data_IF_791951199636
#
_entry.id   IF_791951199636
#
_cell.length_a   1.000
_cell.length_b   1.000
_cell.length_c   1.000
_cell.angle_alpha   90.00
_cell.angle_beta   90.00
_cell.angle_gamma   90.00
#
_symmetry.space_group_name_H-M   'P 1'
#
loop_
_entity.id
_entity.type
_entity.pdbx_description
1 polymer ?
#
# COMPACT_ATOMS: atom_id res chain seq x y z
N UNK A 1 -65.76 -38.82 55.98
CA UNK A 1 -64.65 -38.51 55.41
C UNK A 1 -64.03 -37.47 55.09
N UNK A 2 -63.33 -36.65 56.14
CA UNK A 2 -62.32 -35.83 55.57
C UNK A 2 -61.07 -35.78 56.58
N UNK A 3 -60.13 -36.36 55.83
CA UNK A 3 -58.65 -36.11 56.44
C UNK A 3 -57.78 -34.99 55.89
N UNK A 4 -57.04 -34.24 56.49
CA UNK A 4 -55.63 -34.39 56.28
C UNK A 4 -55.26 -32.76 56.83
N UNK A 5 -54.12 -33.25 57.83
CA UNK A 5 -53.18 -32.81 57.20
C UNK A 5 -51.95 -31.57 57.50
N UNK A 6 -52.29 -30.90 58.65
CA UNK A 6 -50.52 -30.51 59.06
C UNK A 6 -49.17 -30.43 58.51
N UNK A 7 -49.12 -28.90 58.22
CA UNK A 7 -47.84 -28.64 57.95
C UNK A 7 -46.67 -29.37 58.55
N UNK A 8 -45.35 -29.36 57.33
CA UNK A 8 -44.15 -29.36 57.83
C UNK A 8 -43.52 -28.95 56.77
N UNK A 9 -42.46 -27.94 57.11
CA UNK A 9 -41.39 -27.34 56.23
C UNK A 9 -40.46 -27.92 55.97
N UNK A 10 -40.07 -28.26 55.50
CA UNK A 10 -38.68 -28.92 54.21
C UNK A 10 -37.90 -28.39 53.73
N UNK A 11 -36.70 -28.27 54.47
CA UNK A 11 -36.11 -27.02 54.04
C UNK A 11 -34.94 -28.09 52.93
N UNK A 12 -34.35 -27.58 52.00
CA UNK A 12 -34.31 -28.19 50.96
C UNK A 12 -32.91 -27.41 50.68
N UNK A 13 -31.81 -27.58 51.41
CA UNK A 13 -30.23 -26.89 50.90
C UNK A 13 -30.25 -27.63 49.41
N UNK A 14 -30.09 -26.55 48.78
CA UNK A 14 -29.70 -26.57 47.34
C UNK A 14 -28.23 -26.51 47.67
N UNK A 15 -27.12 -27.50 47.04
CA UNK A 15 -26.03 -27.92 47.41
C UNK A 15 -25.55 -27.73 45.74
N UNK A 16 -24.68 -26.31 45.91
CA UNK A 16 -24.60 -25.95 44.51
C UNK A 16 -23.21 -27.08 44.46
N UNK A 17 -23.34 -28.00 43.46
CA UNK A 17 -21.84 -28.82 42.89
C UNK A 17 -21.51 -27.70 42.28
N UNK A 18 -20.04 -27.11 42.90
CA UNK A 18 -19.13 -26.37 41.84
C UNK A 18 -18.39 -27.65 41.25
N UNK A 19 -18.39 -28.02 40.12
CA UNK A 19 -17.10 -28.76 39.35
C UNK A 19 -16.24 -27.94 39.64
N UNK A 20 -15.36 -28.13 40.22
CA UNK A 20 -14.08 -27.56 40.14
C UNK A 20 -13.30 -28.17 39.08
N UNK A 21 -13.40 -27.63 38.10
CA UNK A 21 -12.46 -27.96 36.50
C UNK A 21 -10.82 -28.24 37.20
N UNK A 22 -9.80 -29.16 36.80
CA UNK A 22 -8.87 -29.13 37.55
C UNK A 22 -7.78 -28.07 36.96
N UNK A 23 -8.32 -27.55 35.98
CA UNK A 23 -7.78 -26.45 34.81
C UNK A 23 -8.17 -24.79 35.23
N UNK A 24 -7.44 -24.45 35.98
CA UNK A 24 -7.37 -22.72 36.39
C UNK A 24 -7.60 -22.01 35.09
N UNK A 25 -9.20 -21.99 34.57
CA UNK A 25 -9.11 -21.62 33.32
C UNK A 25 -9.79 -19.66 34.06
N UNK A 26 -9.15 -18.93 32.53
CA UNK A 26 -9.75 -17.46 33.08
C UNK A 26 -11.22 -17.35 32.88
N UNK A 27 -11.68 -16.76 33.40
CA UNK A 27 -12.81 -16.19 34.06
C UNK A 27 -13.98 -15.31 32.18
N UNK A 28 -15.21 -15.27 32.16
CA UNK A 28 -15.07 -14.69 30.82
C UNK A 28 -14.94 -13.24 30.90
N UNK A 29 -15.12 -13.03 32.18
CA UNK A 29 -14.66 -11.59 32.27
C UNK A 29 -13.01 -10.70 32.17
N UNK A 30 -12.11 -12.14 32.77
CA UNK A 30 -10.75 -11.74 32.37
C UNK A 30 -10.68 -12.17 30.82
N UNK A 31 -11.19 -13.05 29.79
CA UNK A 31 -10.94 -13.37 28.57
C UNK A 31 -11.06 -12.40 27.67
N UNK A 32 -12.48 -11.66 28.15
CA UNK A 32 -12.87 -10.10 26.97
C UNK A 32 -12.09 -9.00 27.79
N UNK A 33 -11.65 -8.66 28.97
CA UNK A 33 -10.30 -7.50 29.31
C UNK A 33 -9.32 -7.98 28.53
N UNK A 34 -8.98 -8.89 28.10
CA UNK A 34 -7.52 -9.48 27.32
C UNK A 34 -7.56 -9.47 26.05
N UNK A 35 -8.44 -9.47 25.74
CA UNK A 35 -9.06 -9.19 23.93
C UNK A 35 -9.20 -7.73 23.73
N UNK A 36 -10.01 -6.84 24.37
CA UNK A 36 -10.37 -5.51 24.09
C UNK A 36 -8.51 -4.78 24.73
N UNK A 37 -8.06 -4.95 25.73
CA UNK A 37 -6.32 -4.29 25.52
C UNK A 37 -5.80 -4.80 24.41
N UNK A 38 -6.14 -5.64 22.92
CA UNK A 38 -5.36 -5.58 22.03
C UNK A 38 -6.20 -5.38 20.59
N UNK A 39 -7.50 -5.15 21.28
CA UNK A 39 -8.23 -4.65 20.05
C UNK A 39 -8.95 -5.40 19.63
N UNK A 40 -8.83 -6.49 20.61
CA UNK A 40 -9.96 -7.89 19.06
C UNK A 40 -8.50 -8.42 18.58
N UNK A 41 -7.79 -8.11 18.40
CA UNK A 41 -6.71 -8.57 17.07
C UNK A 41 -5.64 -9.46 17.91
N UNK A 42 -5.13 -10.93 17.44
CA UNK A 42 -4.21 -11.60 17.44
C UNK A 42 -3.05 -10.67 17.94
N UNK A 43 -2.15 -11.49 19.14
CA UNK A 43 -0.92 -11.06 19.75
C UNK A 43 0.03 -11.92 19.25
N UNK A 44 -0.01 -13.08 18.49
CA UNK A 44 1.10 -13.31 17.37
C UNK A 44 1.86 -12.06 16.75
N UNK A 45 2.86 -12.06 16.75
CA UNK A 45 3.87 -10.55 15.92
C UNK A 45 4.00 -11.17 14.67
N UNK A 46 3.19 -10.05 13.73
CA UNK A 46 2.98 -10.36 12.04
C UNK A 46 1.08 -10.58 11.73
N UNK A 47 0.67 -11.05 12.78
CA UNK A 47 -0.46 -11.90 12.42
C UNK A 47 -1.35 -11.12 12.38
N UNK A 48 -1.38 -9.86 13.30
CA UNK A 48 -2.64 -8.79 13.33
C UNK A 48 -4.25 -9.19 13.24
N UNK A 49 -4.60 -10.37 13.09
CA UNK A 49 -6.13 -10.82 12.58
C UNK A 49 -7.26 -10.45 13.14
N UNK A 50 -8.12 -9.48 12.93
CA UNK A 50 -9.17 -9.30 13.49
C UNK A 50 -10.15 -10.57 14.04
N UNK A 51 -10.87 -10.84 15.41
CA UNK A 51 -11.17 -12.39 16.07
C UNK A 51 -12.57 -11.85 16.48
N UNK A 52 -13.27 -10.83 16.34
CA UNK A 52 -15.06 -10.59 16.37
C UNK A 52 -15.19 -9.57 15.30
N UNK A 53 -16.44 -10.11 15.15
CA UNK A 53 -17.19 -9.93 13.96
C UNK A 53 -18.55 -9.72 14.29
N UNK A 54 -19.42 -9.22 13.12
CA UNK A 54 -20.56 -9.34 13.34
C UNK A 54 -21.47 -10.42 13.46
N UNK A 55 -22.53 -11.22 13.62
CA UNK A 55 -22.64 -12.54 13.39
C UNK A 55 -24.28 -11.79 11.97
N UNK A 56 -23.78 -13.15 10.77
CA UNK A 56 -24.57 -12.82 9.43
C UNK A 56 -26.03 -13.46 9.86
N UNK A 57 -27.34 -13.02 9.55
CA UNK A 57 -28.66 -13.86 9.34
C UNK A 57 -29.13 -12.50 10.14
N UNK A 58 -31.00 -12.99 9.68
CA UNK A 58 -31.90 -12.10 10.22
C UNK A 58 -31.88 -12.92 11.95
N UNK A 59 -32.17 -11.85 12.83
CA UNK A 59 -32.51 -11.97 14.13
C UNK A 59 -31.38 -12.49 14.94
N UNK A 60 -29.90 -11.56 14.67
CA UNK A 60 -28.67 -11.77 14.78
C UNK A 60 -27.97 -10.64 15.20
N UNK A 61 -28.98 -9.78 15.08
CA UNK A 61 -28.54 -8.09 15.95
C UNK A 61 -28.20 -7.71 16.75
N UNK A 62 -28.01 -8.30 17.86
CA UNK A 62 -27.52 -8.63 19.03
C UNK A 62 -26.60 -9.43 19.72
N UNK A 63 -26.25 -10.09 18.38
CA UNK A 63 -25.12 -11.07 18.57
C UNK A 63 -23.31 -11.03 18.04
N UNK A 64 -22.26 -11.24 18.53
CA UNK A 64 -21.25 -11.36 17.53
C UNK A 64 -20.74 -12.56 17.43
N UNK A 65 -19.61 -12.45 16.37
CA UNK A 65 -19.14 -13.87 16.03
C UNK A 65 -17.82 -13.53 16.57
N UNK A 66 -17.04 -14.42 17.40
CA UNK A 66 -15.56 -14.61 18.15
C UNK A 66 -14.79 -15.55 17.81
N UNK A 67 -13.99 -15.23 16.93
CA UNK A 67 -12.94 -16.45 16.48
C UNK A 67 -11.97 -16.29 17.31
N UNK A 68 -11.41 -15.71 18.11
CA UNK A 68 -10.22 -15.76 19.11
C UNK A 68 -10.63 -16.37 20.50
N UNK A 69 -9.22 -16.63 21.09
CA UNK A 69 -8.87 -17.20 22.32
C UNK A 69 -8.18 -16.71 23.31
N UNK A 70 -7.83 -16.78 24.74
CA UNK A 70 -6.78 -16.74 25.61
C UNK A 70 -6.38 -17.68 25.92
N UNK A 71 -5.57 -17.88 25.58
CA UNK A 71 -3.90 -18.61 25.47
C UNK A 71 -3.35 -18.60 26.75
N UNK A 72 -2.87 -19.14 27.36
CA UNK A 72 -2.02 -19.21 28.95
C UNK A 72 -0.71 -19.67 28.49
N UNK A 73 -0.33 -18.38 29.01
CA UNK A 73 1.39 -18.38 29.04
C UNK A 73 1.59 -19.54 29.62
N UNK A 74 1.96 -19.34 31.19
CA UNK A 74 2.14 -20.92 32.01
C UNK A 74 1.05 -21.58 32.55
N UNK A 75 0.89 -22.89 31.93
CA UNK A 75 -0.39 -23.80 32.22
C UNK A 75 -0.64 -23.46 33.44
N UNK A 76 -2.28 -23.76 32.79
CA UNK A 76 -3.25 -23.66 34.06
C UNK A 76 -3.52 -25.76 34.61
N UNK A 77 -2.53 -25.96 34.08
CA UNK A 77 -3.18 -27.56 34.96
C UNK A 77 -1.54 -27.96 35.26
N UNK A 78 -1.33 -28.62 35.96
CA UNK A 78 0.47 -29.49 36.48
C UNK A 78 0.41 -30.29 35.70
N UNK A 79 0.00 -30.47 34.08
CA UNK A 79 0.21 -31.76 33.45
C UNK A 79 0.39 -31.27 32.20
N UNK A 80 0.03 -29.64 32.23
CA UNK A 80 0.01 -28.58 31.40
C UNK A 80 1.44 -28.04 30.55
N UNK A 81 1.62 -27.90 29.25
CA UNK A 81 2.72 -27.66 28.75
C UNK A 81 3.07 -25.69 29.28
N UNK A 82 3.99 -25.83 29.60
CA UNK A 82 4.65 -24.39 30.59
C UNK A 82 4.31 -24.48 31.76
N UNK A 83 3.92 -25.21 32.76
CA UNK A 83 3.55 -25.66 33.92
C UNK A 83 4.62 -24.97 34.78
N UNK A 84 4.45 -24.13 35.93
CA UNK A 84 5.32 -23.84 37.01
C UNK A 84 4.60 -23.82 38.45
N UNK A 85 5.46 -24.87 39.40
CA UNK A 85 4.68 -25.13 40.39
C UNK A 85 5.26 -24.16 41.09
N UNK A 86 5.27 -23.13 41.40
CA UNK A 86 6.12 -21.65 41.94
C UNK A 86 4.69 -20.76 41.83
N UNK A 87 3.91 -21.21 40.87
CA UNK A 87 2.75 -20.33 40.28
C UNK A 87 1.65 -20.17 41.35
N UNK A 88 0.91 -19.45 41.89
CA UNK A 88 -0.59 -19.41 42.75
C UNK A 88 -1.56 -19.98 41.13
N UNK A 89 -2.42 -20.24 42.23
CA UNK A 89 -3.80 -20.10 41.43
C UNK A 89 -4.64 -18.99 40.48
N UNK A 90 -4.47 -18.33 41.56
CA UNK A 90 -4.82 -17.14 41.32
C UNK A 90 -3.92 -16.01 40.32
N UNK A 91 -2.37 -16.45 40.09
CA UNK A 91 -1.59 -15.88 39.17
C UNK A 91 -2.23 -16.48 38.03
N UNK A 92 -2.49 -18.03 37.46
CA UNK A 92 -2.82 -18.82 36.57
C UNK A 92 -4.11 -18.26 36.24
N UNK A 93 -5.15 -18.11 37.07
CA UNK A 93 -6.62 -17.14 36.25
C UNK A 93 -6.26 -15.97 35.96
N UNK A 94 -5.27 -15.43 36.05
CA UNK A 94 -5.33 -13.85 36.60
C UNK A 94 -4.66 -13.29 35.23
N UNK A 95 -4.74 -12.23 34.43
CA UNK A 95 -4.94 -11.47 33.21
C UNK A 95 -3.15 -11.05 32.36
N UNK A 96 -2.18 -11.82 33.82
CA UNK A 96 -1.17 -11.35 33.30
C UNK A 96 -0.68 -12.65 32.83
N UNK A 97 -1.25 -13.57 33.41
CA UNK A 97 -0.35 -15.21 32.58
C UNK A 97 -1.57 -15.41 31.27
N UNK A 98 -2.22 -14.57 30.63
CA UNK A 98 -2.99 -14.55 29.06
C UNK A 98 -2.32 -13.87 28.13
N UNK A 99 -2.37 -14.50 27.38
CA UNK A 99 -2.54 -13.84 25.79
C UNK A 99 -3.54 -13.98 24.99
N UNK A 100 -4.28 -13.19 24.01
CA UNK A 100 -5.11 -12.89 23.11
C UNK A 100 -4.58 -13.50 21.75
N UNK A 101 -5.12 -14.36 21.17
CA UNK A 101 -4.58 -14.94 19.63
C UNK A 101 -5.87 -15.29 18.78
N UNK A 102 -6.17 -15.46 17.15
CA UNK A 102 -6.55 -15.78 16.92
C UNK A 102 -6.86 -17.42 17.03
N UNK A 103 -7.65 -18.38 17.02
CA UNK A 103 -7.91 -19.89 17.40
C UNK A 103 -6.87 -20.88 16.53
N UNK A 104 -6.51 -20.42 15.74
CA UNK A 104 -5.36 -20.80 14.65
C UNK A 104 -3.90 -20.68 15.70
N UNK A 105 -3.58 -19.38 15.61
CA UNK A 105 -2.56 -19.45 16.55
C UNK A 105 -2.48 -19.88 17.96
N UNK A 106 -3.64 -19.68 18.84
CA UNK A 106 -3.85 -19.90 20.07
C UNK A 106 -3.60 -21.71 20.27
N UNK A 107 -4.25 -22.70 19.39
CA UNK A 107 -3.79 -23.93 19.12
C UNK A 107 -2.20 -24.48 18.48
N UNK A 108 -1.47 -23.46 17.70
CA UNK A 108 -0.17 -23.38 17.12
C UNK A 108 0.54 -23.59 19.00
N UNK A 109 0.86 -22.42 19.53
CA UNK A 109 1.41 -22.34 20.63
C UNK A 109 1.29 -23.30 21.77
N UNK A 110 0.13 -23.83 21.56
CA UNK A 110 -0.24 -24.96 22.68
C UNK A 110 0.32 -26.26 22.27
N UNK A 111 0.53 -27.20 20.59
CA UNK A 111 1.33 -27.70 20.33
C UNK A 111 2.64 -27.92 20.40
N UNK A 112 3.16 -26.49 20.03
CA UNK A 112 4.77 -26.42 20.12
C UNK A 112 5.60 -25.43 20.98
N UNK A 113 5.20 -26.14 22.55
CA UNK A 113 5.57 -25.66 23.60
C UNK A 113 7.43 -26.11 23.80
N UNK A 114 8.12 -26.26 23.25
CA UNK A 114 9.72 -26.15 23.24
C UNK A 114 10.29 -24.82 22.08
N UNK A 115 9.32 -24.38 20.78
CA UNK A 115 9.94 -23.49 20.43
C UNK A 115 9.58 -21.70 21.08
N UNK A 116 8.02 -22.19 21.78
CA UNK A 116 7.58 -20.57 22.21
C UNK A 116 7.90 -20.73 24.21
N UNK A 117 9.03 -20.19 24.27
CA UNK A 117 9.20 -19.83 26.29
C UNK A 117 8.45 -19.05 26.47
N UNK A 118 7.94 -18.82 27.86
CA UNK A 118 7.23 -18.27 28.42
C UNK A 118 7.59 -16.37 28.44
N UNK A 119 8.95 -16.21 28.63
CA UNK A 119 9.37 -15.15 28.17
C UNK A 119 8.99 -14.67 26.89
N UNK A 120 8.97 -15.32 25.91
CA UNK A 120 8.42 -15.06 24.57
C UNK A 120 7.02 -14.92 24.39
N UNK A 121 6.56 -15.37 24.93
CA UNK A 121 4.92 -15.14 25.01
C UNK A 121 4.52 -14.19 26.03
N UNK A 122 5.41 -13.41 26.77
CA UNK A 122 5.14 -12.65 27.91
C UNK A 122 5.41 -11.64 26.83
N UNK A 123 6.72 -11.66 25.69
CA UNK A 123 7.47 -10.20 24.89
C UNK A 123 6.17 -9.94 24.07
N UNK A 124 5.11 -11.03 23.22
CA UNK A 124 4.74 -10.57 22.38
C UNK A 124 3.19 -10.00 23.13
N UNK A 125 2.46 -10.29 25.03
CA UNK A 125 1.51 -9.84 24.94
C UNK A 125 2.02 -8.24 24.94
N UNK A 126 3.42 -8.18 25.24
CA UNK A 126 3.62 -6.37 25.69
C UNK A 126 3.63 -5.74 24.06
N UNK A 127 4.03 -6.49 23.47
CA UNK A 127 4.31 -6.31 22.01
C UNK A 127 2.77 -5.92 21.56
N UNK A 128 1.55 -6.23 21.42
CA UNK A 128 0.25 -6.88 21.01
C UNK A 128 -0.16 -5.64 21.65
N UNK A 129 -0.39 -5.51 23.22
CA UNK A 129 -1.18 -4.26 23.88
C UNK A 129 -0.35 -3.11 23.76
N UNK A 130 1.14 -2.92 23.58
CA UNK A 130 1.77 -1.56 22.65
C UNK A 130 1.14 -1.44 21.37
N UNK A 131 1.00 -2.29 20.51
CA UNK A 131 0.70 -1.79 19.37
C UNK A 131 -0.90 -1.50 19.44
N UNK A 132 -1.65 -2.11 20.09
CA UNK A 132 -2.73 -1.69 20.36
C UNK A 132 -2.73 -0.38 20.64
N UNK A 133 -2.52 0.33 21.82
CA UNK A 133 -2.52 1.32 22.31
C UNK A 133 -1.91 2.55 20.90
N UNK A 134 -0.95 2.24 20.51
CA UNK A 134 -0.16 2.44 19.11
C UNK A 134 -1.32 3.18 18.08
N UNK A 135 -1.83 2.17 17.81
CA UNK A 135 -3.03 2.16 17.07
C UNK A 135 -4.68 2.93 17.22
N UNK A 136 -4.49 3.33 18.83
CA UNK A 136 -5.48 3.75 19.48
C UNK A 136 -5.19 5.31 19.48
N UNK A 137 -4.06 5.49 19.64
CA UNK A 137 -3.35 7.11 19.52
C UNK A 137 -2.98 7.86 17.97
N UNK A 138 -3.05 6.50 16.87
CA UNK A 138 -3.00 6.76 15.65
C UNK A 138 -4.42 7.04 15.39
N UNK A 139 -5.61 6.51 15.64
CA UNK A 139 -7.06 6.80 15.54
C UNK A 139 -7.27 8.20 14.88
N UNK A 140 -6.83 9.35 15.56
CA UNK A 140 -6.88 10.32 14.99
C UNK A 140 -6.58 10.37 13.18
N UNK A 141 -5.82 9.21 12.81
CA UNK A 141 -4.83 8.97 11.20
C UNK A 141 -6.06 7.61 10.92
N UNK A 142 -6.83 7.75 11.79
CA UNK A 142 -7.97 6.35 10.77
C UNK A 142 -9.07 7.19 9.66
N UNK A 143 -8.46 8.02 8.59
CA UNK A 143 -8.94 8.45 7.65
C UNK A 143 -9.38 7.31 6.66
N UNK A 144 -10.84 7.56 6.59
CA UNK A 144 -11.65 6.75 5.58
C UNK A 144 -10.53 7.50 3.69
N UNK A 145 -10.27 6.02 3.33
CA UNK A 145 -9.67 6.06 1.81
C UNK A 145 -8.82 6.74 1.91
N UNK A 146 -7.33 6.67 2.12
CA UNK A 146 -5.82 7.43 2.15
C UNK A 146 -6.60 8.07 0.45
N UNK A 147 -6.60 9.45 0.14
CA UNK A 147 -6.62 10.11 -0.85
C UNK A 147 -5.37 10.63 -0.56
N UNK A 148 -4.76 10.63 -0.52
CA UNK A 148 -2.97 10.89 0.07
C UNK A 148 -2.21 10.12 -1.49
N UNK A 149 -1.73 10.41 -2.10
CA UNK A 149 -1.25 10.43 -4.07
C UNK A 149 0.08 11.08 -3.62
N UNK A 150 0.66 10.24 -4.37
CA UNK A 150 2.15 10.87 -4.79
C UNK A 150 1.84 11.73 -5.81
N UNK A 151 2.73 12.69 -5.74
CA UNK A 151 2.22 14.13 -7.05
C UNK A 151 3.66 14.32 -7.22
N UNK A 152 4.49 14.43 -8.48
CA UNK A 152 5.38 14.84 -9.46
C UNK A 152 4.85 16.28 -9.82
N UNK A 153 5.56 17.40 -9.58
CA UNK A 153 5.13 18.74 -10.42
C UNK A 153 6.75 18.74 -11.01
N UNK A 154 6.79 18.96 -12.58
CA UNK A 154 7.97 19.09 -13.25
C UNK A 154 8.93 17.84 -12.65
N UNK A 155 10.20 17.98 -13.22
CA UNK A 155 11.25 16.65 -12.65
C UNK A 155 12.09 16.99 -11.53
N UNK A 156 11.77 17.86 -10.52
CA UNK A 156 12.27 18.34 -9.22
C UNK A 156 11.40 18.03 -7.93
N UNK A 157 10.50 17.99 -8.08
CA UNK A 157 9.63 18.09 -6.96
C UNK A 157 8.71 16.79 -6.99
N UNK A 158 8.73 16.05 -5.44
CA UNK A 158 7.70 15.16 -5.61
C UNK A 158 7.36 15.14 -4.01
N UNK A 159 6.02 15.15 -3.80
CA UNK A 159 5.25 15.10 -2.89
C UNK A 159 4.44 14.36 -2.13
N UNK A 160 3.73 14.22 -1.15
CA UNK A 160 2.85 13.46 -1.08
C UNK A 160 1.31 14.46 -0.51
N UNK A 161 0.19 14.38 -1.01
CA UNK A 161 -0.70 15.41 -0.95
C UNK A 161 -1.96 14.81 -1.06
N UNK A 162 -2.76 15.41 -0.66
CA UNK A 162 -4.26 14.64 -0.26
C UNK A 162 -5.38 15.83 -0.74
N UNK A 163 -6.11 14.51 -2.13
CA UNK A 163 -7.04 15.93 -2.68
C UNK A 163 -8.26 16.90 -1.79
N UNK A 164 -7.97 18.03 -2.24
CA UNK A 164 -9.36 18.73 -1.50
C UNK A 164 -10.32 18.73 -2.43
N UNK A 165 -10.10 19.11 -3.80
CA UNK A 165 -11.11 19.79 -4.76
C UNK A 165 -10.60 18.88 -5.93
N UNK A 166 -11.56 18.72 -7.19
CA UNK A 166 -11.38 19.05 -8.29
C UNK A 166 -12.35 19.59 -8.93
N UNK A 167 -12.15 20.79 -9.20
CA UNK A 167 -13.25 21.48 -10.69
C UNK A 167 -12.52 21.79 -11.88
N UNK A 168 -13.56 21.00 -12.70
CA UNK A 168 -12.79 20.96 -14.43
C UNK A 168 -11.37 20.87 -14.21
N UNK A 169 -10.66 22.02 -14.68
CA UNK A 169 -9.20 22.23 -14.76
C UNK A 169 -8.50 22.74 -13.44
N UNK A 170 -9.11 22.66 -12.57
CA UNK A 170 -8.23 23.24 -11.38
C UNK A 170 -8.52 21.79 -10.66
N UNK A 171 -6.96 21.81 -10.18
CA UNK A 171 -7.01 20.65 -8.91
C UNK A 171 -6.18 21.46 -7.98
N UNK A 172 -6.74 20.85 -6.55
CA UNK A 172 -6.64 21.53 -5.05
C UNK A 172 -6.43 20.47 -4.30
N UNK A 173 -4.85 20.33 -3.74
CA UNK A 173 -4.34 19.55 -2.86
C UNK A 173 -3.57 20.15 -1.40
N UNK A 174 -4.01 19.16 -0.05
CA UNK A 174 -3.36 19.64 1.13
C UNK A 174 -2.08 18.91 0.88
N UNK A 175 -1.00 19.85 1.06
CA UNK A 175 0.57 18.88 1.38
C UNK A 175 0.43 18.14 2.38
N UNK A 176 0.97 16.98 2.31
CA UNK A 176 1.20 16.18 3.91
C UNK A 176 2.64 16.14 3.99
N UNK A 177 3.71 15.99 3.08
CA UNK A 177 5.19 16.17 2.98
C UNK A 177 5.79 15.83 1.32
N UNK A 178 7.10 16.48 1.79
CA UNK A 178 7.58 16.90 0.70
C UNK A 178 8.76 15.34 0.62
N UNK A 179 8.60 14.39 -0.68
CA UNK A 179 9.84 13.24 -0.63
C UNK A 179 11.09 13.98 -1.49
N UNK A 180 10.65 14.52 -2.21
CA UNK A 180 11.67 15.41 -3.01
C UNK A 180 11.71 16.88 -3.04
N UNK A 181 12.22 18.20 -2.56
CA UNK A 181 12.08 19.09 -3.02
C UNK A 181 11.40 19.87 -1.53
N UNK A 182 10.88 21.02 -1.21
CA UNK A 182 10.42 21.60 -0.13
C UNK A 182 9.49 23.34 -0.73
N UNK A 183 8.66 23.30 0.55
CA UNK A 183 7.83 24.29 0.27
C UNK A 183 8.43 25.66 -0.48
N UNK A 184 9.30 25.66 0.11
CA UNK A 184 10.59 26.85 -0.70
C UNK A 184 10.70 26.74 -2.39
N UNK A 185 10.81 25.53 -2.41
CA UNK A 185 10.84 24.91 -4.23
C UNK A 185 9.50 25.01 -4.68
N UNK A 186 8.83 25.19 -4.43
CA UNK A 186 7.11 25.33 -4.69
C UNK A 186 6.57 26.36 -4.94
N UNK A 187 6.99 27.14 -3.55
CA UNK A 187 6.87 29.22 -4.10
C UNK A 187 7.94 29.55 -5.23
N UNK A 188 9.05 29.13 -5.12
CA UNK A 188 10.15 29.53 -6.26
C UNK A 188 9.65 29.12 -7.93
N UNK A 189 9.16 28.04 -7.92
CA UNK A 189 8.33 27.56 -9.13
C UNK A 189 6.58 28.36 -9.41
N UNK A 190 6.35 28.60 -8.22
CA UNK A 190 5.14 29.64 -8.64
C UNK A 190 5.50 31.02 -9.01
N UNK A 191 6.57 31.49 -8.23
CA UNK A 191 6.78 33.00 -8.78
C UNK A 191 8.13 33.28 -9.51
N UNK A 192 8.67 31.90 -10.40
CA UNK A 192 9.25 32.11 -11.32
C UNK A 192 8.73 31.84 -12.58
N UNK A 193 7.10 31.23 -12.73
CA UNK A 193 6.48 30.17 -13.30
C UNK A 193 6.40 30.48 -14.77
N UNK A 194 6.66 32.20 -14.87
CA UNK A 194 6.80 32.41 -16.61
C UNK A 194 8.47 31.65 -17.34
N UNK A 195 9.38 31.45 -16.33
CA UNK A 195 10.57 31.61 -16.59
C UNK A 195 10.87 29.71 -16.59
N UNK A 196 10.08 29.29 -15.94
CA UNK A 196 9.95 27.40 -15.87
C UNK A 196 9.88 26.66 -17.09
N UNK A 197 11.02 25.96 -17.72
CA UNK A 197 11.35 25.37 -18.56
C UNK A 197 10.18 24.74 -19.17
N UNK A 198 9.20 24.77 -20.11
CA UNK A 198 8.12 24.53 -20.93
C UNK A 198 8.05 22.88 -20.10
N UNK A 199 8.92 22.18 -21.04
CA UNK A 199 8.74 20.41 -20.32
C UNK A 199 8.80 20.00 -18.92
N UNK A 200 9.03 20.83 -17.86
CA UNK A 200 9.27 21.24 -16.53
C UNK A 200 8.04 21.64 -16.38
N UNK A 201 6.68 22.49 -17.43
CA UNK A 201 5.63 22.76 -16.55
C UNK A 201 4.41 21.83 -16.49
N UNK A 202 4.23 20.47 -16.20
CA UNK A 202 3.25 19.47 -15.44
C UNK A 202 3.36 18.99 -14.05
N UNK A 203 2.16 18.60 -13.94
CA UNK A 203 1.79 17.52 -12.72
C UNK A 203 1.38 16.34 -12.88
N UNK A 204 2.14 15.24 -12.21
CA UNK A 204 1.71 14.14 -12.27
C UNK A 204 0.95 13.44 -11.30
N UNK A 205 0.00 13.07 -11.56
CA UNK A 205 -0.59 12.10 -9.77
C UNK A 205 -0.94 10.76 -9.94
N UNK A 206 -0.11 10.18 -8.86
CA UNK A 206 -0.18 8.30 -9.01
C UNK A 206 -1.77 8.13 -8.74
N UNK A 207 -2.87 8.59 -7.68
CA UNK A 207 -3.80 7.98 -7.69
C UNK A 207 -4.77 8.43 -8.82
N UNK A 208 -4.88 8.90 -9.86
CA UNK A 208 -5.72 9.25 -10.42
C UNK A 208 -4.94 8.94 -12.12
N UNK A 209 -3.69 8.03 -11.98
CA UNK A 209 -2.78 7.81 -12.85
C UNK A 209 -3.09 9.21 -14.05
N UNK A 210 -3.35 9.79 -13.57
CA UNK A 210 -2.71 11.00 -14.66
C UNK A 210 -1.85 12.15 -14.57
N UNK A 211 -2.02 12.75 -15.82
CA UNK A 211 -0.58 14.05 -15.87
C UNK A 211 -1.45 15.07 -16.91
N UNK A 212 -0.77 16.00 -16.79
CA UNK A 212 -1.26 17.45 -17.02
C UNK A 212 -0.01 18.45 -17.33
N UNK A 213 -0.10 19.23 -18.56
CA UNK A 213 0.36 20.86 -18.37
C UNK A 213 -0.01 21.53 -17.71
N UNK A 214 0.68 21.95 -16.37
CA UNK A 214 0.19 23.15 -15.99
C UNK A 214 0.08 24.69 -16.81
N UNK A 215 -0.63 25.58 -16.64
CA UNK A 215 -1.37 26.55 -17.34
C UNK A 215 -0.77 28.15 -16.74
N UNK A 216 -1.24 27.94 -15.58
CA UNK A 216 -0.24 29.35 -14.79
C UNK A 216 0.28 28.56 -13.41
N UNK A 217 1.01 30.22 -12.68
CA UNK A 217 1.30 29.45 -11.55
C UNK A 217 0.29 29.01 -10.96
N UNK A 218 1.40 28.09 -9.57
CA UNK A 218 0.13 27.44 -8.44
C UNK A 218 -0.04 28.42 -7.66
N UNK A 219 -0.89 28.76 -6.66
CA UNK A 219 -1.32 29.45 -5.93
C UNK A 219 -1.40 28.44 -5.07
N UNK A 220 -0.88 29.11 -3.54
CA UNK A 220 -0.51 28.76 -2.21
C UNK A 220 -0.81 28.87 -1.05
N UNK A 221 -1.91 28.65 -0.81
CA UNK A 221 -3.05 29.15 0.57
C UNK A 221 -1.78 28.46 1.95
N UNK A 222 -1.41 29.25 2.85
CA UNK A 222 -1.01 28.40 4.32
C UNK A 222 -2.13 28.70 5.41
N UNK A 223 -2.73 27.90 5.97
CA UNK A 223 -3.34 27.51 7.14
C UNK A 223 -2.77 28.08 8.23
N UNK A 224 -3.23 28.72 9.31
CA UNK A 224 -3.17 29.13 10.96
C UNK A 224 -2.76 27.80 11.43
N UNK A 225 -2.56 26.27 11.31
CA UNK A 225 -1.84 25.30 11.37
C UNK A 225 -0.65 25.19 10.87
N UNK A 226 -0.03 25.47 9.83
CA UNK A 226 1.09 25.47 9.32
C UNK A 226 0.85 24.14 8.17
N UNK A 227 -0.65 24.18 7.51
CA UNK A 227 -0.84 23.12 6.86
C UNK A 227 -0.56 23.92 5.26
N UNK A 228 -0.19 23.55 4.30
CA UNK A 228 -0.07 23.98 3.01
C UNK A 228 -0.98 23.14 2.30
N UNK A 229 -2.08 24.40 1.14
CA UNK A 229 -2.84 24.24 0.55
C UNK A 229 -2.19 24.79 -0.64
N UNK A 230 -2.25 23.81 -2.24
CA UNK A 230 -2.35 24.74 -3.66
C UNK A 230 -2.81 24.42 -4.37
N UNK A 231 -3.52 24.85 -5.44
CA UNK A 231 -4.40 25.10 -6.49
C UNK A 231 -3.32 25.25 -7.72
N UNK A 232 -3.35 23.73 -8.70
CA UNK A 232 -2.85 24.23 -9.89
C UNK A 232 -4.02 23.70 -10.74
N UNK A 233 -3.71 25.10 -12.09
CA UNK A 233 -4.36 24.81 -13.03
C UNK A 233 -3.88 23.95 -14.39
N UNK A 234 -4.71 23.25 -14.73
CA UNK A 234 -4.10 22.50 -16.30
C UNK A 234 -4.55 22.45 -17.21
N UNK A 235 -3.76 21.51 -18.13
CA UNK A 235 -4.79 21.71 -19.88
C UNK A 235 -5.66 20.66 -19.38
N UNK A 236 -6.59 20.05 -20.56
CA UNK A 236 -7.31 19.21 -20.75
C UNK A 236 -6.65 17.45 -20.86
N UNK A 237 -7.15 16.63 -20.90
CA UNK A 237 -6.35 15.03 -20.52
C UNK A 237 -6.22 15.01 -22.36
N UNK A 238 -4.86 14.56 -22.58
CA UNK A 238 -4.83 14.06 -23.94
C UNK A 238 -5.42 12.22 -23.75
N UNK A 239 -6.08 12.38 -24.96
CA UNK A 239 -6.85 11.29 -25.27
C UNK A 239 -6.06 10.32 -25.73
N UNK A 240 -5.64 9.09 -25.14
CA UNK A 240 -4.91 8.02 -25.99
C UNK A 240 -5.44 7.38 -27.32
N UNK A 241 -4.21 7.59 -27.71
CA UNK A 241 -4.07 6.95 -29.24
C UNK A 241 -4.28 5.28 -29.27
N UNK A 242 -5.22 4.88 -30.40
CA UNK A 242 -5.45 3.21 -30.47
C UNK A 242 -3.69 2.73 -30.94
N UNK A 243 -3.80 1.53 -30.94
CA UNK A 243 -2.21 0.95 -30.44
C UNK A 243 -2.11 0.58 -31.89
N UNK A 244 -3.02 0.17 -32.41
CA UNK A 244 -3.18 0.24 -34.26
C UNK A 244 -2.40 0.98 -34.96
N UNK A 245 -2.22 1.88 -34.09
CA UNK A 245 -1.85 3.60 -34.58
C UNK A 245 -0.68 4.03 -34.47
N UNK A 246 0.36 3.21 -33.54
CA UNK A 246 1.63 3.78 -33.30
C UNK A 246 2.73 3.57 -34.52
N UNK A 247 2.30 2.47 -35.67
CA UNK A 247 3.41 2.21 -36.72
C UNK A 247 3.59 0.89 -36.88
N UNK A 248 4.91 0.83 -37.13
CA UNK A 248 6.15 -0.10 -37.26
C UNK A 248 7.37 0.15 -36.86
N UNK A 249 8.25 -0.70 -35.74
CA UNK A 249 9.81 -0.22 -35.80
C UNK A 249 10.13 -1.95 -35.90
N UNK A 250 11.41 -1.59 -35.61
CA UNK A 250 12.94 -2.84 -35.98
C UNK A 250 12.31 -3.38 -34.47
N UNK A 251 12.41 -4.99 -33.99
CA UNK A 251 12.19 -5.76 -33.40
C UNK A 251 13.20 -5.74 -32.25
N UNK A 252 13.59 -5.48 -31.28
CA UNK A 252 14.41 -5.56 -30.12
C UNK A 252 14.32 -6.97 -29.95
N UNK A 253 15.52 -7.48 -29.53
CA UNK A 253 15.97 -8.74 -28.76
C UNK A 253 15.43 -8.59 -27.09
N UNK A 254 15.78 -10.12 -26.63
CA UNK A 254 15.46 -9.71 -25.17
C UNK A 254 16.76 -9.40 -24.15
N UNK A 255 17.86 -9.00 -25.05
CA UNK A 255 19.09 -8.23 -24.32
C UNK A 255 18.67 -6.65 -25.36
N UNK A 256 17.55 -6.50 -25.72
CA UNK A 256 17.33 -5.24 -26.57
C UNK A 256 18.54 -5.02 -27.49
N UNK A 257 19.59 -5.38 -28.37
CA UNK A 257 19.72 -5.11 -29.56
C UNK A 257 18.70 -5.92 -30.99
N UNK A 258 18.89 -4.78 -31.89
CA UNK A 258 17.82 -5.66 -33.02
C UNK A 258 17.98 -7.00 -33.07
N UNK A 259 16.89 -7.47 -33.21
CA UNK A 259 16.23 -8.67 -33.37
C UNK A 259 16.85 -9.59 -34.97
N UNK A 260 17.44 -9.87 -35.59
CA UNK A 260 17.71 -10.84 -36.84
C UNK A 260 16.97 -12.06 -37.18
N UNK A 261 16.37 -12.20 -38.05
CA UNK A 261 15.55 -13.22 -38.39
C UNK A 261 16.13 -13.95 -39.61
N UNK A 262 16.67 -15.12 -40.53
CA UNK A 262 16.64 -15.04 -42.05
C UNK A 262 17.47 -14.54 -42.66
N UNK A 263 18.43 -14.15 -41.80
CA UNK A 263 19.50 -12.55 -42.10
C UNK A 263 18.92 -11.27 -42.71
N UNK A 264 18.31 -11.19 -42.19
CA UNK A 264 17.64 -9.65 -42.19
C UNK A 264 16.99 -9.32 -41.11
N UNK A 265 16.52 -7.79 -40.59
CA UNK A 265 16.16 -7.12 -39.71
C UNK A 265 14.87 -7.55 -39.65
N UNK A 266 14.34 -7.82 -38.18
CA UNK A 266 12.97 -8.22 -37.68
C UNK A 266 12.47 -6.93 -37.51
N UNK A 267 11.02 -6.75 -37.99
CA UNK A 267 10.07 -5.52 -37.96
C UNK A 267 8.91 -6.24 -37.18
N UNK A 268 8.52 -5.81 -36.44
CA UNK A 268 6.94 -5.47 -35.25
C UNK A 268 5.95 -4.23 -35.88
N UNK A 269 5.07 -4.08 -35.44
CA UNK A 269 3.73 -3.38 -35.73
C UNK A 269 2.56 -2.91 -34.99
N UNK A 270 1.90 -2.44 -34.96
CA UNK A 270 0.99 -2.27 -34.41
C UNK A 270 1.18 -2.25 -32.51
N UNK A 271 0.19 -3.21 -31.99
CA UNK A 271 -0.04 -3.54 -30.64
C UNK A 271 1.63 -3.62 -30.40
N UNK A 272 1.99 -4.67 -30.83
CA UNK A 272 3.90 -4.73 -30.44
C UNK A 272 4.69 -3.89 -30.63
N UNK A 273 5.13 -3.27 -31.81
CA UNK A 273 5.55 -1.79 -31.53
C UNK A 273 5.60 -0.96 -30.51
N UNK A 274 3.84 -0.67 -30.09
CA UNK A 274 3.31 -0.19 -29.16
C UNK A 274 4.22 -0.62 -27.56
N UNK A 275 4.02 -1.84 -27.60
CA UNK A 275 4.63 -2.39 -26.16
C UNK A 275 6.25 -2.10 -26.23
N UNK A 276 6.55 -2.72 -27.29
CA UNK A 276 8.34 -2.20 -27.33
C UNK A 276 8.67 -0.98 -27.09
N UNK A 277 7.77 0.26 -27.75
CA UNK A 277 7.93 1.70 -27.13
C UNK A 277 8.36 1.37 -25.58
N UNK A 278 7.38 1.48 -24.79
CA UNK A 278 7.97 1.64 -23.50
C UNK A 278 9.21 1.33 -23.33
N UNK A 279 9.51 -0.52 -23.68
CA UNK A 279 11.19 -0.38 -23.13
C UNK A 279 11.99 0.80 -23.49
N UNK A 280 11.78 1.27 -25.02
CA UNK A 280 12.60 1.86 -25.83
C UNK A 280 12.44 3.68 -25.29
N UNK A 281 11.13 4.32 -24.73
CA UNK A 281 11.18 5.51 -24.03
C UNK A 281 11.59 5.71 -22.31
N UNK A 282 11.52 4.48 -21.82
CA UNK A 282 11.36 4.15 -20.52
C UNK A 282 13.08 4.02 -20.49
N UNK A 283 13.47 3.21 -21.33
CA UNK A 283 15.15 3.03 -21.35
C UNK A 283 16.37 4.17 -21.66
N UNK A 284 15.72 5.05 -22.52
CA UNK A 284 16.48 6.36 -22.62
C UNK A 284 16.62 7.09 -21.99
N UNK A 285 17.65 7.52 -21.43
CA UNK A 285 18.22 8.53 -20.76
C UNK A 285 17.49 10.58 -21.05
N UNK A 286 16.63 10.53 -19.72
CA UNK A 286 16.31 12.25 -20.58
C UNK A 286 17.49 12.82 -20.89
N UNK A 287 18.01 13.69 -22.12
CA UNK A 287 19.13 14.43 -22.25
C UNK A 287 19.59 13.52 -23.10
N UNK A 288 20.38 12.37 -23.18
CA UNK A 288 21.02 11.48 -23.68
C UNK A 288 20.96 11.42 -25.38
N UNK A 289 19.52 11.54 -26.13
CA UNK A 289 19.59 11.56 -27.62
C UNK A 289 19.99 13.16 -28.02
N UNK A 290 21.25 12.86 -28.85
CA UNK A 290 22.00 14.07 -29.84
C UNK A 290 20.78 14.91 -30.17
N UNK A 291 20.11 14.73 -30.72
CA UNK A 291 19.39 15.56 -31.84
C UNK A 291 18.19 16.11 -31.28
N UNK A 292 18.05 15.69 -30.54
CA UNK A 292 16.89 16.51 -29.17
C UNK A 292 17.10 15.67 -27.88
N UNK A 293 17.65 16.83 -26.99
CA UNK A 293 17.74 16.33 -25.49
C UNK A 293 16.65 16.66 -24.66
N UNK A 294 15.85 17.03 -25.01
CA UNK A 294 14.09 16.65 -24.33
C UNK A 294 13.58 15.14 -24.52
N UNK A 295 14.19 14.48 -24.85
CA UNK A 295 14.21 13.19 -25.26
C UNK A 295 14.67 12.23 -23.72
N UNK A 296 13.51 11.37 -23.73
CA UNK A 296 14.10 10.34 -22.52
C UNK A 296 13.03 10.12 -21.49
N UNK A 297 13.76 9.36 -20.46
CA UNK A 297 13.02 9.21 -19.09
C UNK A 297 14.25 9.64 -17.82
N UNK A 298 13.47 9.25 -16.77
CA UNK A 298 14.43 9.53 -15.15
C UNK A 298 14.41 8.14 -14.74
N UNK A 299 14.15 7.25 -15.13
CA UNK A 299 13.92 5.75 -14.49
C UNK A 299 15.20 5.32 -14.25
N UNK A 300 16.01 5.59 -14.89
CA UNK A 300 17.47 5.01 -14.65
C UNK A 300 18.16 5.79 -13.00
N UNK A 301 17.77 7.32 -12.89
CA UNK A 301 17.71 7.72 -11.93
C UNK A 301 16.69 7.75 -10.91
N UNK A 302 15.90 7.21 -11.00
CA UNK A 302 14.44 6.69 -9.91
C UNK A 302 15.20 5.10 -9.26
N UNK A 303 15.61 4.48 -10.47
CA UNK A 303 16.18 3.35 -9.93
C UNK A 303 17.19 3.20 -8.67
N UNK A 304 17.89 3.83 -9.04
CA UNK A 304 19.63 4.05 -7.99
C UNK A 304 19.00 4.93 -6.89
N UNK A 305 18.32 5.88 -7.55
CA UNK A 305 17.06 6.54 -5.91
C UNK A 305 16.77 5.93 -5.06
N UNK A 306 15.80 4.92 -5.87
CA UNK A 306 14.74 4.09 -4.69
C UNK A 306 14.72 2.66 -4.95
N UNK A 307 15.72 2.38 -5.22
CA UNK A 307 16.06 0.31 -5.06
C UNK A 307 15.73 -0.30 -3.81
N UNK A 308 16.20 0.82 -3.08
CA UNK A 308 16.25 0.08 -1.58
C UNK A 308 15.05 -0.18 -1.45
N UNK A 309 13.79 0.45 -1.88
CA UNK A 309 12.44 0.14 -1.23
C UNK A 309 11.73 0.18 -2.50
N UNK A 310 11.41 -0.96 -2.52
CA UNK A 310 10.62 -1.42 -4.04
C UNK A 310 9.37 -0.42 -4.13
N UNK A 311 8.32 -0.70 -3.25
CA UNK A 311 6.88 0.05 -3.24
C UNK A 311 7.09 1.52 -3.45
N UNK A 312 8.23 1.85 -2.74
CA UNK A 312 8.30 3.61 -3.25
C UNK A 312 8.82 3.68 -5.21
N UNK A 313 9.52 2.63 -5.63
CA UNK A 313 10.31 2.64 -6.47
C UNK A 313 9.13 2.08 -7.56
N UNK A 314 8.22 1.60 -7.18
CA UNK A 314 6.93 0.91 -8.33
C UNK A 314 5.66 2.46 -8.50
N UNK A 315 5.88 3.11 -7.16
CA UNK A 315 4.95 4.22 -7.22
C UNK A 315 6.03 5.42 -8.19
N UNK A 316 6.96 5.72 -8.39
CA UNK A 316 7.56 6.90 -8.85
C UNK A 316 7.77 6.43 -9.97
N UNK A 317 8.36 5.14 -10.69
CA UNK A 317 7.92 4.51 -12.00
C UNK A 317 6.96 4.66 -12.40
N UNK A 318 5.64 4.66 -11.75
CA UNK A 318 4.31 4.82 -12.59
C UNK A 318 4.00 6.26 -12.64
N UNK A 319 4.54 7.23 -11.97
CA UNK A 319 4.32 8.17 -11.65
C UNK A 319 5.17 8.88 -13.01
N UNK A 320 6.46 8.54 -13.82
CA UNK A 320 7.17 8.58 -15.13
C UNK A 320 6.56 7.94 -15.99
N UNK A 321 6.10 6.69 -16.20
CA UNK A 321 5.33 5.95 -17.30
C UNK A 321 4.18 7.03 -17.37
N UNK A 322 3.01 7.39 -16.28
CA UNK A 322 2.12 8.37 -16.70
C UNK A 322 2.90 9.37 -17.26
N UNK A 323 3.66 10.43 -16.59
CA UNK A 323 4.07 11.47 -17.67
C UNK A 323 4.65 11.14 -19.61
N UNK A 324 5.09 10.23 -19.25
CA UNK A 324 5.58 9.49 -20.71
C UNK A 324 4.04 9.14 -21.46
N UNK A 325 3.14 8.85 -20.42
CA UNK A 325 1.97 8.32 -21.38
C UNK A 325 0.56 9.77 -21.62
N UNK A 326 1.05 10.85 -21.50
CA UNK A 326 0.02 12.19 -21.12
C UNK A 326 0.73 13.43 -20.84
N UNK A 327 1.95 13.95 -20.66
CA UNK A 327 2.57 14.93 -20.61
C UNK A 327 3.20 14.92 -22.81
N UNK A 328 2.52 16.17 -23.36
CA UNK A 328 3.87 16.30 -24.36
C UNK A 328 4.49 17.22 -24.48
N UNK A 329 6.23 16.76 -24.86
CA UNK A 329 6.99 17.61 -24.70
C UNK A 329 6.74 18.93 -26.35
N UNK A 330 7.91 19.79 -26.00
CA UNK A 330 8.07 20.64 -26.69
C UNK A 330 9.68 20.33 -26.87
N UNK A 331 9.90 20.15 -28.23
CA UNK A 331 11.61 19.96 -28.81
C UNK A 331 11.96 20.91 -28.88
N UNK A 332 13.81 20.37 -29.13
CA UNK A 332 14.81 21.85 -28.90
C UNK A 332 14.67 22.65 -30.18
N UNK A 333 13.71 22.46 -31.26
CA UNK A 333 13.10 22.66 -32.15
C UNK A 333 12.00 23.92 -32.51
N UNK A 334 11.54 24.09 -30.51
CA UNK A 334 9.94 24.22 -30.50
C UNK A 334 8.49 23.73 -31.05
N UNK A 335 8.92 22.57 -31.43
CA UNK A 335 7.82 21.75 -31.88
C UNK A 335 6.93 20.73 -30.75
N UNK A 336 5.56 21.09 -30.45
CA UNK A 336 5.66 20.12 -29.57
C UNK A 336 4.97 19.11 -30.32
N UNK A 337 5.98 17.94 -29.44
CA UNK A 337 5.71 16.59 -29.68
C UNK A 337 4.88 15.71 -28.94
N UNK A 338 3.62 14.86 -29.31
CA UNK A 338 3.00 13.87 -28.86
C UNK A 338 3.67 13.32 -27.31
N UNK A 339 3.15 12.89 -26.70
CA UNK A 339 4.01 11.44 -25.52
C UNK A 339 4.28 10.54 -26.21
N UNK A 340 5.59 9.82 -25.71
CA UNK A 340 5.86 8.96 -26.49
C UNK A 340 4.91 7.42 -26.45
N UNK A 341 4.35 7.38 -25.16
CA UNK A 341 3.40 6.36 -24.97
C UNK A 341 1.92 7.01 -25.08
N UNK A 342 1.78 7.93 -26.13
CA UNK A 342 0.48 8.06 -26.10
C UNK A 342 -0.88 6.96 -26.55
N UNK A 343 -0.44 5.51 -26.31
CA UNK A 343 -1.24 4.52 -26.53
C UNK A 343 -1.83 4.29 -25.18
N UNK A 344 -1.39 4.61 -24.44
CA UNK A 344 -1.51 3.74 -22.90
C UNK A 344 -2.54 5.00 -22.42
N UNK A 345 -3.85 4.11 -21.87
CA UNK A 345 -5.36 4.85 -21.41
C UNK A 345 -4.72 5.31 -19.84
N UNK A 346 -4.43 4.00 -19.24
CA UNK A 346 -4.55 3.83 -18.12
C UNK A 346 -3.45 2.74 -17.74
N UNK A 347 -2.26 3.14 -16.15
CA UNK A 347 -1.60 1.87 -16.02
C UNK A 347 -1.93 1.42 -14.68
N UNK A 348 -2.54 0.30 -14.56
CA UNK A 348 -3.92 -0.05 -13.54
C UNK A 348 -2.77 -0.38 -12.32
N UNK A 349 -1.43 -1.18 -12.93
CA UNK A 349 -0.37 -1.64 -11.75
C UNK A 349 0.44 -1.70 -12.49
N UNK A 350 2.09 -1.62 -11.45
CA UNK A 350 3.51 -1.46 -12.12
C UNK A 350 3.70 -2.50 -10.66
N UNK A 351 4.73 -3.94 -10.93
CA UNK A 351 5.18 -4.68 -9.83
C UNK A 351 6.52 -4.89 -10.45
N UNK A 352 7.43 -4.54 -9.92
CA UNK A 352 9.31 -4.75 -9.86
C UNK A 352 9.33 -6.42 -8.70
N UNK A 353 8.99 -7.27 -9.70
CA UNK A 353 9.66 -8.53 -9.03
C UNK A 353 11.53 -8.37 -8.34
N UNK A 354 12.30 -7.63 -9.10
CA UNK A 354 13.57 -7.77 -8.76
C UNK A 354 14.18 -6.59 -8.73
N UNK A 355 14.73 -6.07 -8.21
CA UNK A 355 16.13 -5.20 -8.56
C UNK A 355 17.30 -5.61 -9.35
N UNK A 356 17.31 -7.02 -9.40
CA UNK A 356 18.82 -7.64 -10.03
C UNK A 356 18.55 -7.35 -11.36
N UNK A 357 19.30 -6.51 -12.15
CA UNK A 357 19.35 -6.16 -13.54
C UNK A 357 19.72 -7.53 -14.35
N UNK A 358 18.89 -8.06 -15.46
CA UNK A 358 19.65 -8.80 -16.34
C UNK A 358 20.15 -7.85 -17.95
N UNK A 359 21.44 -7.90 -18.24
CA UNK A 359 22.05 -6.95 -18.94
C UNK A 359 21.61 -5.81 -18.77
N UNK A 360 21.87 -5.20 -17.91
CA UNK A 360 21.61 -3.95 -17.40
C UNK A 360 19.67 -3.18 -17.79
N UNK A 361 18.76 -4.42 -17.22
CA UNK A 361 17.36 -4.24 -18.17
C UNK A 361 17.12 -4.51 -16.53
N UNK A 362 15.65 -4.00 -16.07
CA UNK A 362 14.98 -3.97 -15.41
C UNK A 362 13.60 -4.65 -15.47
N UNK A 363 13.60 -5.39 -14.87
CA UNK A 363 12.12 -6.30 -15.44
C UNK A 363 11.33 -5.74 -14.76
N UNK A 364 9.49 -5.71 -15.41
CA UNK A 364 8.46 -4.93 -14.72
C UNK A 364 7.10 -5.71 -15.32
N UNK A 365 6.35 -6.11 -14.33
CA UNK A 365 5.26 -6.67 -14.41
C UNK A 365 4.21 -5.53 -15.01
N UNK A 366 3.75 -5.28 -15.71
CA UNK A 366 3.02 -3.93 -16.00
C UNK A 366 1.13 -4.53 -16.39
N UNK A 367 0.04 -3.93 -16.41
CA UNK A 367 -0.91 -3.89 -16.12
C UNK A 367 -1.46 -3.10 -16.75
N UNK A 368 -2.08 -2.76 -17.91
CA UNK A 368 -2.48 -1.36 -18.74
C UNK A 368 -3.54 -1.66 -19.14
N UNK A 369 -4.31 -0.36 -19.29
CA UNK A 369 -6.04 -0.13 -20.27
C UNK A 369 -5.52 0.73 -21.36
N UNK A 370 -5.05 0.37 -22.64
CA UNK A 370 -4.96 0.93 -24.19
C UNK A 370 -5.99 1.85 -24.40
N UNK A 371 -5.30 2.58 -25.35
CA UNK A 371 -6.06 3.46 -25.68
C UNK A 371 -7.11 3.05 -27.19
N UNK A 372 -7.63 1.66 -27.04
CA UNK A 372 -8.77 1.56 -27.21
C UNK A 372 -9.33 0.62 -26.03
N UNK A 373 -9.45 0.08 -25.60
CA UNK A 373 -10.22 -0.06 -24.07
C UNK A 373 -9.85 -1.25 -24.03
N UNK A 374 -8.63 -1.99 -24.74
CA UNK A 374 -8.06 -2.93 -24.51
C UNK A 374 -7.26 -3.15 -23.32
N UNK A 375 -7.48 -4.44 -22.29
CA UNK A 375 -6.65 -4.46 -21.54
C UNK A 375 -5.27 -5.93 -21.63
N UNK A 376 -4.32 -4.94 -21.64
CA UNK A 376 -2.77 -5.47 -21.29
C UNK A 376 -2.08 -6.30 -20.60
N UNK A 377 -1.68 -7.05 -19.91
CA UNK A 377 -0.61 -7.61 -19.02
C UNK A 377 0.64 -8.40 -19.11
N UNK A 378 2.02 -7.77 -19.05
CA UNK A 378 2.93 -8.61 -19.32
C UNK A 378 3.99 -7.95 -18.74
N UNK A 379 5.00 -8.49 -19.40
CA UNK A 379 6.60 -7.82 -18.45
C UNK A 379 7.22 -7.40 -19.61
N UNK A 380 7.90 -6.20 -19.24
CA UNK A 380 8.28 -4.88 -20.07
C UNK A 380 10.50 -5.52 -19.40
N UNK A 381 11.58 -5.12 -19.96
CA UNK A 381 12.74 -5.18 -19.53
C UNK A 381 12.93 -3.43 -20.18
N UNK A 382 13.35 -3.02 -19.15
CA UNK A 382 13.74 -1.43 -19.19
C UNK A 382 15.08 -1.57 -18.88
N UNK A 383 16.30 -0.76 -19.73
CA UNK A 383 17.35 -0.31 -19.97
C UNK A 383 17.77 0.59 -18.64
N UNK A 384 18.25 0.23 -17.53
CA UNK A 384 19.02 0.87 -16.70
C UNK A 384 20.51 0.85 -16.36
N UNK A 385 21.13 2.49 -16.75
CA UNK A 385 22.27 2.35 -16.98
C UNK A 385 22.98 2.40 -15.18
N UNK A 386 24.21 1.11 -15.32
CA UNK A 386 24.97 1.18 -14.10
C UNK A 386 25.84 1.97 -13.84
N UNK A 387 25.91 2.67 -12.87
CA UNK A 387 27.21 3.43 -12.18
C UNK A 387 28.24 2.75 -11.66
#
# INVERSE_FOLDING_TARGET
MFKLGCLRFINTAMYYRVSMSKRDDFTGTTKRIMAERVAWRCGLPGCGKITIGLRMGQGEENKSLNLGEAAHIVAAAEDGPRFDKNTTRDFRRSIDNGIWMCRDHARFIDTDHKEYSVDTLKLWKVQAEESAYKNLKIQDNYKFEDRSTLIAIGFDMLLYGTWSSVKSNEWEFLIGSYLKGSSKNLKNYSDNFSSVELNQRFISVESQGDARVITSPIEIDYSGDGSELFRVKIENKVIAKKPSKVGSTIKLGDDGDLAISGGGLKRISGIDAAIQSIATSAGTLYGEWFDDRTVGSFITDLFHEYKDNIPLLEMVTKLELIRLSLVPRVSSDKKKIDPPLNFIKEIVSIRIPSVVLDESRLSMELKLILGDETEWKGNVKVFVLQT
#
